data_IF_218647484549
#
_entry.id   IF_218647484549
#
_cell.length_a   1.000
_cell.length_b   1.000
_cell.length_c   1.000
_cell.angle_alpha   90.00
_cell.angle_beta   90.00
_cell.angle_gamma   90.00
#
_symmetry.space_group_name_H-M   'P 1'
#
loop_
_entity.id
_entity.type
_entity.pdbx_description
1 polymer ?
#
# COMPACT_ATOMS: atom_id res chain seq x y z
N UNK A 1 -17.32 0.61 5.09
CA UNK A 1 -16.50 1.52 4.00
C UNK A 1 -16.19 0.25 2.59
N UNK A 2 -15.66 -0.25 2.58
CA UNK A 2 -14.77 -1.21 1.43
C UNK A 2 -15.58 -1.16 0.48
N UNK A 3 -16.62 -2.18 1.14
CA UNK A 3 -17.94 -2.94 0.11
C UNK A 3 -19.01 -2.09 -0.13
N UNK A 4 -19.56 -1.08 0.26
CA UNK A 4 -20.06 0.45 0.26
C UNK A 4 -19.35 0.98 -1.31
N UNK A 5 -18.10 1.57 -1.21
CA UNK A 5 -17.46 2.01 -2.35
C UNK A 5 -17.55 1.18 -3.54
N UNK A 6 -17.65 -0.37 -3.76
CA UNK A 6 -17.57 -1.11 -4.75
C UNK A 6 -19.44 -0.98 -5.25
N UNK A 7 -20.85 -0.76 -4.32
CA UNK A 7 -21.24 -0.45 -4.57
C UNK A 7 -21.66 0.77 -5.67
N UNK A 8 -20.51 1.68 -5.87
CA UNK A 8 -20.95 2.72 -6.52
C UNK A 8 -19.90 2.41 -7.56
N UNK A 9 -19.46 1.41 -8.40
CA UNK A 9 -18.55 1.03 -9.60
C UNK A 9 -17.46 0.53 -9.68
N UNK A 10 -16.55 0.58 -8.99
CA UNK A 10 -15.00 0.37 -8.79
C UNK A 10 -14.95 -0.83 -8.74
N UNK A 11 -13.69 -1.82 -9.51
CA UNK A 11 -13.47 -2.95 -9.20
C UNK A 11 -13.12 -3.47 -7.95
N UNK A 12 -12.50 -2.88 -7.34
CA UNK A 12 -11.22 -2.73 -6.52
C UNK A 12 -11.97 -1.37 -5.02
N UNK A 13 -11.84 -1.48 -3.65
CA UNK A 13 -12.05 -0.66 -3.21
C UNK A 13 -10.76 -1.29 -2.06
N UNK A 14 -9.66 -0.14 -1.68
CA UNK A 14 -9.12 -0.15 -0.74
C UNK A 14 -8.84 1.10 0.04
N UNK A 15 -9.08 0.52 1.83
CA UNK A 15 -9.00 1.46 2.73
C UNK A 15 -7.59 1.76 3.42
N UNK A 16 -6.63 2.75 3.46
CA UNK A 16 -5.45 2.78 4.27
C UNK A 16 -6.22 3.24 5.80
N UNK A 17 -5.25 2.60 6.76
CA UNK A 17 -5.68 2.60 8.07
C UNK A 17 -4.45 3.14 8.88
N UNK A 18 -3.56 3.48 8.09
CA UNK A 18 -2.45 4.23 8.61
C UNK A 18 -1.80 3.26 8.92
N UNK A 19 -0.94 3.22 10.48
CA UNK A 19 -0.19 2.26 10.98
C UNK A 19 -0.66 0.56 11.46
N UNK A 20 -1.95 0.44 11.20
CA UNK A 20 -2.89 -0.18 10.65
C UNK A 20 -2.56 -1.45 9.58
N UNK A 21 -2.46 -0.81 8.62
CA UNK A 21 -2.17 -0.81 6.97
C UNK A 21 -3.52 -0.78 6.23
N UNK A 22 -3.62 -1.64 5.50
CA UNK A 22 -4.94 -1.71 4.74
C UNK A 22 -6.07 -2.48 4.84
N UNK A 23 -7.20 -2.23 4.52
CA UNK A 23 -7.92 -3.02 4.13
C UNK A 23 -8.74 -2.98 2.56
N UNK A 24 -8.73 -4.18 2.04
CA UNK A 24 -8.95 -4.23 0.68
C UNK A 24 -10.40 -5.03 0.19
N UNK A 25 -11.13 -4.65 -0.68
CA UNK A 25 -12.00 -5.73 -1.53
C UNK A 25 -11.89 -5.72 -3.17
N UNK A 26 -11.77 -6.79 -3.89
CA UNK A 26 -11.51 -6.34 -5.07
C UNK A 26 -12.90 -8.37 -5.61
N UNK A 27 -12.47 -8.43 -6.69
CA UNK A 27 -13.03 -9.44 -7.08
C UNK A 27 -12.48 -10.99 -7.12
N UNK A 28 -11.13 -10.76 -6.76
CA UNK A 28 -10.22 -11.83 -6.36
C UNK A 28 -10.09 -12.48 -5.04
N UNK A 29 -11.20 -11.22 -4.10
CA UNK A 29 -10.81 -11.39 -2.56
C UNK A 29 -10.79 -10.32 -1.94
N UNK A 30 -11.13 -10.52 -0.34
CA UNK A 30 -10.73 -9.32 0.19
C UNK A 30 -10.24 -9.73 2.08
N UNK A 31 -9.56 -8.80 2.36
CA UNK A 31 -8.24 -9.21 3.47
C UNK A 31 -8.21 -7.44 3.96
N UNK A 32 -7.54 -7.81 5.21
CA UNK A 32 -6.99 -6.88 6.30
C UNK A 32 -5.42 -7.54 5.61
N UNK A 33 -4.36 -6.57 5.37
CA UNK A 33 -3.45 -6.36 5.27
C UNK A 33 -2.86 -5.64 6.62
N UNK A 34 -1.66 -5.67 7.57
CA UNK A 34 -1.44 -5.36 8.50
C UNK A 34 0.28 -4.30 7.72
N UNK A 35 0.34 -2.93 8.47
CA UNK A 35 1.36 -2.79 8.31
C UNK A 35 2.37 -3.23 9.21
N UNK A 36 3.81 -2.93 8.52
CA UNK A 36 5.20 -3.18 9.78
C UNK A 36 4.69 -1.88 10.58
N UNK A 37 5.43 -2.45 12.07
CA UNK A 37 5.51 -1.44 13.08
C UNK A 37 7.07 -1.17 12.52
N UNK A 38 6.74 0.41 12.67
CA UNK A 38 8.05 1.63 12.26
C UNK A 38 8.15 2.34 12.67
N UNK A 39 9.19 3.42 13.11
CA UNK A 39 9.30 4.51 13.48
C UNK A 39 9.08 5.78 12.57
N UNK A 40 7.51 5.93 12.12
CA UNK A 40 7.38 7.44 11.41
C UNK A 40 8.40 8.54 11.77
N UNK A 41 8.99 9.37 10.50
CA UNK A 41 9.53 10.56 10.81
C UNK A 41 8.40 11.45 10.12
N UNK A 42 8.33 11.08 8.60
CA UNK A 42 7.35 12.04 7.93
C UNK A 42 6.18 11.26 7.24
N UNK A 43 5.05 11.77 7.70
CA UNK A 43 4.16 10.72 6.52
C UNK A 43 3.54 11.81 5.20
N UNK A 44 3.95 12.84 4.73
CA UNK A 44 4.20 13.41 4.06
C UNK A 44 3.94 12.83 2.61
N UNK A 45 2.63 12.55 1.21
CA UNK A 45 3.06 11.94 0.57
C UNK A 45 3.22 10.28 1.04
N UNK A 46 3.00 9.62 1.62
CA UNK A 46 2.60 7.87 2.22
C UNK A 46 1.28 7.67 1.71
N UNK A 47 0.33 8.84 1.21
CA UNK A 47 -0.92 8.28 0.73
C UNK A 47 -0.78 7.82 -0.73
N UNK A 48 0.17 8.77 -1.31
CA UNK A 48 0.38 8.76 -3.17
C UNK A 48 1.11 7.94 -3.13
N UNK A 49 2.73 7.30 -2.43
CA UNK A 49 3.88 5.98 -2.53
C UNK A 49 2.57 4.96 -2.51
N UNK A 50 1.88 4.52 -1.66
CA UNK A 50 0.77 3.72 -1.51
C UNK A 50 0.32 3.61 -2.76
N UNK A 51 -0.28 4.65 -3.55
CA UNK A 51 -1.21 4.60 -4.71
C UNK A 51 -0.58 4.15 -5.76
N UNK A 52 0.46 5.16 -5.80
CA UNK A 52 1.41 4.30 -6.81
C UNK A 52 2.05 2.91 -7.05
N UNK A 53 2.50 2.72 -6.12
CA UNK A 53 3.13 1.38 -5.55
C UNK A 53 2.16 0.25 -5.91
N UNK A 54 0.45 0.81 -5.45
CA UNK A 54 -0.73 -0.24 -5.84
C UNK A 54 -0.65 -0.44 -7.49
N UNK A 55 -0.62 0.99 -7.56
CA UNK A 55 -0.86 0.92 -9.71
C UNK A 55 0.36 -0.22 -10.34
N UNK A 56 1.36 0.20 -10.02
CA UNK A 56 2.65 -0.81 -10.16
C UNK A 56 2.30 -1.84 -10.15
N UNK A 57 1.99 -1.99 -9.11
CA UNK A 57 1.82 -3.93 -8.94
C UNK A 57 0.60 -4.14 -9.62
N UNK A 58 -0.27 -3.80 -9.55
CA UNK A 58 -1.33 -4.19 -10.60
C UNK A 58 -1.09 -4.47 -11.93
N UNK A 59 0.06 -3.11 -12.38
CA UNK A 59 0.53 -3.12 -13.78
C UNK A 59 1.36 -4.22 -13.72
N UNK A 60 1.91 -4.64 -12.76
CA UNK A 60 2.50 -5.84 -13.46
C UNK A 60 1.86 -7.83 -12.63
N UNK A 61 0.95 -7.26 -12.65
CA UNK A 61 -0.45 -8.53 -12.52
C UNK A 61 -0.55 -9.47 -11.16
N UNK A 62 0.10 -8.55 -10.78
CA UNK A 62 0.13 -9.40 -9.46
C UNK A 62 -1.64 -9.24 -8.68
N UNK A 63 -1.81 -10.75 -7.53
CA UNK A 63 -3.29 -10.49 -7.28
C UNK A 63 -3.51 -9.13 -6.14
N UNK A 64 -4.90 -9.05 -6.07
CA UNK A 64 -5.01 -7.92 -4.95
C UNK A 64 -4.74 -7.68 -3.71
N UNK A 65 -4.11 -8.80 -3.23
CA UNK A 65 -3.77 -9.32 -1.85
C UNK A 65 -2.49 -8.91 -1.90
N UNK A 66 -1.62 -9.19 -2.99
CA UNK A 66 0.07 -8.94 -3.10
C UNK A 66 0.21 -7.74 -3.35
N UNK A 67 -0.65 -7.02 -4.48
CA UNK A 67 -0.81 -5.56 -4.69
C UNK A 67 -1.11 -4.56 -3.16
N UNK A 68 -1.72 -4.97 -2.88
CA UNK A 68 -2.01 -4.13 -1.31
C UNK A 68 -0.60 -4.35 -0.21
N UNK A 69 0.08 -5.27 -0.24
CA UNK A 69 0.53 -5.96 0.49
C UNK A 69 2.34 -5.13 -0.16
N UNK A 70 2.62 -4.77 -1.36
CA UNK A 70 3.76 -4.11 -1.84
C UNK A 70 3.22 -2.75 -1.74
N UNK A 71 2.16 -1.98 -1.78
CA UNK A 71 1.65 -1.12 -1.38
C UNK A 71 1.87 -0.10 0.15
N UNK A 72 1.65 -1.33 0.69
CA UNK A 72 1.63 -1.16 2.07
C UNK A 72 2.89 -1.11 2.27
N UNK A 73 3.91 -1.96 2.29
CA UNK A 73 5.58 -1.90 2.26
C UNK A 73 6.12 -0.66 1.82
N UNK A 74 5.85 0.01 0.84
CA UNK A 74 6.39 1.06 -0.07
C UNK A 74 5.76 2.13 0.65
N UNK A 75 4.88 2.43 1.41
CA UNK A 75 4.46 3.52 1.84
C UNK A 75 5.18 3.01 3.51
N UNK A 76 5.44 2.34 3.86
CA UNK A 76 5.51 1.98 5.26
C UNK A 76 6.90 2.01 5.46
N UNK A 77 8.43 2.31 4.55
CA UNK A 77 9.30 2.36 3.91
C UNK A 77 9.41 4.19 4.07
N UNK A 78 8.44 4.94 3.02
CA UNK A 78 8.62 6.15 2.67
C UNK A 78 8.29 6.86 4.36
N UNK A 79 7.03 6.26 5.05
CA UNK A 79 7.30 7.04 6.33
C UNK A 79 8.45 7.20 7.13
N UNK A 80 9.11 6.70 7.00
CA UNK A 80 10.86 6.39 8.36
C UNK A 80 11.77 7.62 7.42
N UNK A 81 11.55 8.08 6.22
CA UNK A 81 12.60 9.12 5.51
C UNK A 81 11.86 10.48 5.59
N UNK A 82 12.57 11.22 5.41
CA UNK A 82 12.11 12.77 5.20
C UNK A 82 11.74 13.28 4.16
N UNK A 83 10.51 14.14 3.60
CA UNK A 83 10.71 14.69 2.29
C UNK A 83 9.17 13.42 1.85
N UNK A 84 8.48 13.90 0.44
CA UNK A 84 8.09 13.39 -0.09
C UNK A 84 8.15 12.84 -1.56
N UNK A 85 8.66 13.10 -2.73
CA UNK A 85 9.21 12.42 -3.96
C UNK A 85 10.32 11.47 -3.10
N UNK A 86 11.45 12.85 -2.81
CA UNK A 86 12.82 12.29 -3.03
C UNK A 86 12.64 11.49 -1.54
N UNK A 87 11.55 11.20 -1.42
CA UNK A 87 12.17 10.11 0.11
C UNK A 87 11.25 8.41 -0.44
N UNK A 88 10.86 8.26 -1.80
CA UNK A 88 10.58 7.14 -2.07
C UNK A 88 11.49 6.26 -2.25
N UNK A 89 10.96 4.45 -1.67
CA UNK A 89 11.80 3.64 -2.00
C UNK A 89 12.65 3.25 -2.95
N UNK A 90 13.13 3.05 -3.50
CA UNK A 90 13.70 1.73 -5.00
C UNK A 90 13.23 0.43 -4.44
N UNK A 91 12.78 -0.24 -5.66
CA UNK A 91 12.44 -1.55 -5.89
C UNK A 91 12.98 -2.49 -4.87
N UNK A 92 14.61 -2.38 -5.46
CA UNK A 92 15.11 -3.32 -4.54
C UNK A 92 15.06 -3.41 -3.22
N UNK A 93 14.73 -2.03 -2.35
CA UNK A 93 14.30 -1.86 -1.10
C UNK A 93 13.32 -2.91 -0.34
N UNK A 94 12.24 -2.70 -1.33
CA UNK A 94 11.09 -2.53 -0.98
C UNK A 94 10.97 -4.38 -0.85
N UNK A 95 11.30 -4.75 -2.27
CA UNK A 95 11.59 -6.33 -2.25
C UNK A 95 12.81 -6.74 -0.99
N UNK A 96 13.38 -6.50 -0.66
CA UNK A 96 14.34 -6.77 0.38
C UNK A 96 13.23 -6.76 1.77
N UNK A 97 13.06 -6.05 1.99
CA UNK A 97 11.65 -5.63 2.99
C UNK A 97 10.86 -6.94 3.28
N UNK A 98 10.06 -7.31 1.66
CA UNK A 98 9.24 -7.79 1.89
C UNK A 98 9.87 -9.56 1.97
N UNK A 99 11.23 -9.93 1.95
CA UNK A 99 11.99 -10.90 2.00
C UNK A 99 11.59 -11.25 3.79
N UNK A 100 11.81 -10.33 4.64
CA UNK A 100 11.42 -10.02 5.85
C UNK A 100 10.29 -10.82 6.67
#
# INVERSE_FOLDING_TARGET
AASALLERGPRMAVVKLGDRGAFYAAPDGRGHVPADAVRAVDTTAAGDAFAAALGVALGEGRGSADAVRFATRVAGIKVTRMGAQVSMPTRAEVEEAMRQ
#
